data_IF_154029212119
#
_entry.id   IF_154029212119
#
_cell.length_a   1.000
_cell.length_b   1.000
_cell.length_c   1.000
_cell.angle_alpha   90.00
_cell.angle_beta   90.00
_cell.angle_gamma   90.00
#
_symmetry.space_group_name_H-M   'P 1'
#
loop_
_entity.id
_entity.type
_entity.pdbx_description
1 polymer ?
#
# COMPACT_ATOMS: atom_id res chain seq x y z
N UNK A 1 2.59 -17.01 1.82
CA UNK A 1 2.58 -18.79 2.26
C UNK A 1 1.11 -18.78 0.87
N UNK A 2 1.29 -19.99 0.27
CA UNK A 2 0.14 -20.93 -0.20
C UNK A 2 0.10 -22.50 -0.17
N UNK A 3 -1.22 -22.80 0.07
CA UNK A 3 -1.33 -24.12 0.16
C UNK A 3 -0.65 -24.39 1.66
N UNK A 4 -0.62 -24.09 2.61
CA UNK A 4 -0.55 -24.11 3.80
C UNK A 4 1.09 -23.65 4.28
N UNK A 5 2.45 -23.49 3.47
CA UNK A 5 3.58 -23.50 3.12
C UNK A 5 3.80 -22.13 2.37
N UNK A 6 5.05 -21.77 3.37
CA UNK A 6 6.32 -20.83 2.96
C UNK A 6 6.55 -20.99 1.00
N UNK A 7 5.58 -20.02 0.29
CA UNK A 7 5.91 -20.08 -0.85
C UNK A 7 7.03 -18.89 -1.47
N UNK A 8 6.33 -18.07 -1.30
CA UNK A 8 7.72 -16.78 -1.61
C UNK A 8 7.72 -15.54 -0.85
N UNK A 9 9.15 -14.72 -0.83
CA UNK A 9 9.26 -13.63 -0.04
C UNK A 9 9.69 -12.75 -0.90
N UNK A 10 9.55 -11.63 -0.44
CA UNK A 10 9.64 -10.17 -1.60
C UNK A 10 9.93 -9.27 -0.49
N UNK A 11 10.56 -8.40 -1.30
CA UNK A 11 11.14 -6.98 -0.90
C UNK A 11 11.11 -6.13 -2.04
N UNK A 12 10.42 -5.15 -1.75
CA UNK A 12 10.41 -3.74 -3.32
C UNK A 12 10.17 -2.35 -2.37
N UNK A 13 11.33 -1.51 -3.18
CA UNK A 13 11.38 0.01 -2.84
C UNK A 13 10.70 0.50 -3.98
N UNK A 14 10.30 1.54 -3.35
CA UNK A 14 9.58 2.46 -4.48
C UNK A 14 9.43 3.93 -4.11
N UNK A 15 9.94 4.89 -5.27
CA UNK A 15 9.55 6.07 -4.80
C UNK A 15 8.84 6.49 -6.53
N UNK A 16 8.61 7.69 -5.73
CA UNK A 16 7.40 8.37 -7.14
C UNK A 16 7.15 9.91 -6.49
N UNK A 17 7.21 10.17 -7.60
CA UNK A 17 6.28 11.78 -7.06
C UNK A 17 4.66 11.89 -8.09
N UNK A 18 3.96 12.88 -7.58
CA UNK A 18 2.35 12.94 -8.00
C UNK A 18 2.66 14.57 -8.43
N UNK A 19 2.80 14.86 -8.94
CA UNK A 19 2.24 16.37 -9.44
C UNK A 19 0.78 16.58 -10.08
N UNK A 20 -0.18 17.35 -9.13
CA UNK A 20 -1.22 18.00 -9.65
C UNK A 20 -0.97 19.42 -9.57
N UNK A 21 -1.51 20.68 -10.71
CA UNK A 21 -1.59 21.26 -11.05
C UNK A 21 -2.73 22.20 -11.38
N UNK A 22 -2.50 23.46 -10.92
CA UNK A 22 -4.41 24.22 -11.57
C UNK A 22 -3.66 25.25 -12.64
N UNK A 23 -4.48 24.76 -13.60
CA UNK A 23 -4.06 25.60 -14.92
C UNK A 23 -5.41 26.16 -15.67
N UNK A 24 -5.56 27.55 -15.98
CA UNK A 24 -6.73 28.58 -16.08
C UNK A 24 -8.04 27.79 -15.42
N UNK A 25 -7.99 27.59 -13.92
CA UNK A 25 -9.01 27.02 -13.01
C UNK A 25 -8.80 25.38 -13.34
N UNK A 26 -8.46 24.35 -14.30
CA UNK A 26 -8.93 23.33 -14.53
C UNK A 26 -7.40 22.26 -14.15
N UNK A 27 -8.21 21.18 -13.17
CA UNK A 27 -6.82 20.37 -12.84
C UNK A 27 -6.53 19.32 -13.81
N UNK A 28 -4.63 19.40 -13.82
CA UNK A 28 -3.87 18.70 -14.01
C UNK A 28 -3.33 17.85 -13.22
N UNK A 29 -2.76 16.47 -13.91
CA UNK A 29 -2.31 15.71 -12.78
C UNK A 29 -1.05 14.78 -13.45
N UNK A 30 -0.16 14.63 -13.11
CA UNK A 30 0.50 13.05 -13.54
C UNK A 30 1.27 12.71 -12.65
N UNK A 31 2.05 11.44 -12.77
CA UNK A 31 2.93 10.41 -11.91
C UNK A 31 4.30 10.48 -12.16
N UNK A 32 5.55 9.85 -11.87
CA UNK A 32 6.18 9.17 -11.94
C UNK A 32 7.39 8.78 -11.30
N UNK A 33 7.64 7.72 -11.34
CA UNK A 33 8.88 6.60 -10.16
C UNK A 33 10.12 7.58 -11.13
N UNK A 34 10.71 8.22 -12.07
CA UNK A 34 12.04 8.71 -12.31
C UNK A 34 11.52 10.23 -12.11
N UNK A 35 13.07 10.31 -10.32
CA UNK A 35 13.07 11.44 -10.37
C UNK A 35 14.26 12.47 -10.69
N UNK A 36 14.43 12.11 -11.98
CA UNK A 36 15.32 13.15 -12.86
C UNK A 36 14.57 13.85 -13.79
N UNK A 37 13.11 13.26 -14.17
CA UNK A 37 12.88 13.92 -15.61
C UNK A 37 11.25 15.04 -14.96
N UNK A 38 12.10 16.40 -14.15
CA UNK A 38 10.63 16.98 -13.45
C UNK A 38 10.04 17.87 -14.75
N UNK A 39 10.98 18.24 -15.62
CA UNK A 39 10.05 18.76 -16.85
C UNK A 39 9.11 18.43 -18.08
N UNK A 40 9.30 16.78 -18.14
CA UNK A 40 7.89 15.80 -18.37
C UNK A 40 7.19 15.68 -17.88
N UNK A 41 7.25 15.64 -16.27
CA UNK A 41 6.13 15.28 -15.40
C UNK A 41 5.01 16.94 -15.36
N UNK A 42 5.98 17.95 -15.51
CA UNK A 42 5.08 18.89 -15.53
C UNK A 42 4.38 19.35 -16.72
N UNK A 43 4.69 18.91 -17.99
CA UNK A 43 4.09 18.91 -19.29
C UNK A 43 3.17 17.66 -19.26
N UNK A 44 2.87 16.54 -19.00
CA UNK A 44 1.98 16.03 -18.78
C UNK A 44 0.99 16.17 -17.95
N UNK A 45 1.55 16.67 -16.98
CA UNK A 45 0.15 17.76 -15.75
C UNK A 45 -0.54 18.62 -16.50
N UNK A 46 0.15 19.29 -17.40
CA UNK A 46 -0.16 20.66 -18.53
C UNK A 46 -0.89 20.02 -19.20
N UNK A 47 -0.98 18.69 -19.94
CA UNK A 47 -1.47 17.98 -20.82
C UNK A 47 -2.90 17.61 -20.64
N UNK A 48 -3.00 16.87 -19.28
CA UNK A 48 -4.22 16.41 -18.39
C UNK A 48 -4.99 17.50 -18.14
N UNK A 49 -4.15 18.95 -18.14
CA UNK A 49 -5.01 19.96 -17.45
C UNK A 49 -6.18 20.24 -18.54
N UNK A 50 -6.01 19.77 -19.80
CA UNK A 50 -7.12 20.40 -20.83
C UNK A 50 -8.17 19.78 -20.79
N UNK A 51 -8.28 18.58 -20.22
CA UNK A 51 -9.57 17.76 -19.79
C UNK A 51 -9.92 17.66 -18.30
N UNK A 52 -9.10 18.63 -17.55
CA UNK A 52 -9.17 18.05 -16.12
C UNK A 52 -10.45 18.62 -15.71
N UNK A 53 -11.21 18.93 -14.60
CA UNK A 53 -12.64 19.34 -14.39
C UNK A 53 -12.34 20.39 -13.45
N UNK A 54 -13.08 21.41 -13.33
CA UNK A 54 -12.68 23.31 -12.90
C UNK A 54 -12.19 22.70 -11.14
N UNK A 55 -11.37 23.04 -10.64
CA UNK A 55 -11.02 23.32 -9.18
C UNK A 55 -11.99 24.11 -8.61
N UNK A 56 -12.18 23.46 -7.74
CA UNK A 56 -13.30 24.09 -6.57
C UNK A 56 -12.62 24.35 -5.19
N UNK A 57 -11.51 24.50 -5.39
CA UNK A 57 -11.05 24.46 -3.49
C UNK A 57 -9.48 25.54 -3.94
N UNK A 58 -9.32 25.70 -3.13
CA UNK A 58 -7.75 26.62 -2.83
C UNK A 58 -6.79 25.31 -2.36
N UNK A 59 -5.89 25.45 -2.90
CA UNK A 59 -4.09 25.02 -1.71
C UNK A 59 -3.72 25.14 -0.63
N UNK A 60 -3.94 24.51 0.54
CA UNK A 60 -3.65 24.95 1.88
C UNK A 60 -2.31 26.34 1.54
N UNK A 61 -2.12 27.16 2.74
CA UNK A 61 -1.18 27.71 2.61
C UNK A 61 -0.47 27.45 3.83
N UNK A 62 0.78 28.12 4.15
CA UNK A 62 1.91 27.07 5.58
C UNK A 62 0.75 26.99 6.32
N UNK A 63 0.77 25.95 7.50
CA UNK A 63 -0.34 26.00 8.42
C UNK A 63 0.73 25.12 9.31
N UNK A 64 0.11 24.81 10.38
CA UNK A 64 0.77 23.48 11.83
C UNK A 64 -0.34 22.46 11.15
N UNK A 65 0.45 21.48 10.62
CA UNK A 65 -0.60 20.11 11.01
C UNK A 65 -0.36 19.65 12.46
N UNK A 66 -1.26 18.51 12.92
CA UNK A 66 -0.94 17.93 14.21
C UNK A 66 -0.10 17.13 13.92
N UNK A 67 1.16 17.19 14.65
CA UNK A 67 1.61 15.65 14.92
C UNK A 67 0.77 14.56 14.90
N UNK A 68 1.58 13.44 13.96
CA UNK A 68 1.16 12.17 14.39
C UNK A 68 2.06 11.19 14.19
N UNK A 69 2.14 10.10 15.39
CA UNK A 69 2.94 9.32 15.67
C UNK A 69 2.82 7.78 14.81
N UNK A 70 2.33 7.84 13.57
CA UNK A 70 1.91 7.00 12.76
C UNK A 70 3.71 5.88 12.36
N UNK A 71 5.15 6.05 12.68
CA UNK A 71 5.77 5.24 12.45
C UNK A 71 6.49 5.35 13.79
N UNK A 72 6.19 3.50 13.74
CA UNK A 72 6.94 2.31 15.05
C UNK A 72 8.24 2.20 14.69
N UNK A 73 9.41 2.47 15.22
CA UNK A 73 10.57 1.66 14.85
C UNK A 73 10.61 0.17 14.59
N UNK A 74 10.44 -0.17 15.96
CA UNK A 74 10.23 -1.64 15.83
C UNK A 74 9.07 -2.27 15.24
N UNK A 75 8.34 -1.84 13.82
CA UNK A 75 7.81 -2.54 12.85
C UNK A 75 8.89 -2.25 11.52
N UNK A 76 10.15 -1.36 12.18
CA UNK A 76 11.40 -1.62 11.02
C UNK A 76 12.25 -2.76 11.14
N UNK A 77 12.46 -3.15 12.35
CA UNK A 77 13.11 -4.21 12.97
C UNK A 77 12.77 -5.26 12.87
N UNK A 78 11.55 -5.82 12.72
CA UNK A 78 10.69 -7.00 13.02
C UNK A 78 11.52 -8.11 11.78
N UNK A 79 12.32 -8.81 12.43
CA UNK A 79 13.10 -9.72 11.18
C UNK A 79 12.49 -10.76 10.60
N UNK A 80 12.85 -11.18 9.35
CA UNK A 80 11.97 -11.98 7.88
C UNK A 80 11.47 -13.32 8.76
N UNK A 81 12.59 -13.97 9.84
CA UNK A 81 12.56 -15.05 10.32
C UNK A 81 11.13 -14.76 11.33
N UNK A 82 10.92 -13.51 11.84
CA UNK A 82 9.89 -13.58 12.55
C UNK A 82 8.72 -13.44 12.21
N UNK A 83 8.47 -12.96 11.00
CA UNK A 83 7.57 -12.84 10.06
C UNK A 83 6.74 -14.04 9.22
N UNK A 84 7.99 -14.84 9.20
CA UNK A 84 7.82 -16.32 8.94
C UNK A 84 7.29 -17.04 9.80
N UNK A 85 7.79 -17.06 11.10
CA UNK A 85 7.12 -17.74 12.33
C UNK A 85 5.56 -17.40 12.74
N UNK A 86 5.64 -16.10 12.56
CA UNK A 86 3.95 -15.67 12.59
C UNK A 86 3.44 -16.11 11.33
N UNK A 87 3.59 -16.31 10.43
CA UNK A 87 2.82 -16.71 8.81
C UNK A 87 2.28 -18.50 9.28
N UNK A 88 3.57 -18.47 9.82
CA UNK A 88 3.49 -20.36 10.55
C UNK A 88 2.01 -20.30 11.61
N UNK A 89 2.55 -19.73 12.41
CA UNK A 89 2.00 -19.82 13.50
C UNK A 89 -0.19 -19.06 13.11
N UNK A 90 -0.54 -18.59 12.15
CA UNK A 90 -1.21 -18.19 11.71
C UNK A 90 -2.34 -19.45 11.24
N UNK A 91 -1.23 -20.03 9.90
CA UNK A 91 -1.71 -21.30 9.44
C UNK A 91 -2.11 -22.46 10.63
N UNK A 92 -1.16 -22.52 11.45
CA UNK A 92 -1.39 -23.40 12.36
C UNK A 92 -2.61 -23.64 13.75
N UNK A 93 -2.52 -22.31 13.46
CA UNK A 93 -4.20 -21.75 14.23
C UNK A 93 -5.02 -21.96 13.51
N UNK A 94 -5.69 -21.87 12.60
CA UNK A 94 -6.26 -22.20 11.56
C UNK A 94 -6.68 -23.58 11.56
N UNK A 95 -5.67 -24.56 11.27
CA UNK A 95 -5.38 -25.64 10.81
C UNK A 95 -6.05 -26.70 12.06
N UNK A 96 -5.64 -26.30 13.30
CA UNK A 96 -5.88 -26.75 14.38
C UNK A 96 -7.20 -26.63 14.72
N UNK A 97 -7.98 -25.53 14.29
CA UNK A 97 -9.40 -26.17 14.35
C UNK A 97 -10.48 -26.95 13.35
N UNK A 98 -9.79 -26.52 12.23
CA UNK A 98 -10.10 -27.27 10.23
C UNK A 98 -8.90 -28.19 10.13
N UNK A 99 -8.71 -29.29 9.88
CA UNK A 99 -7.47 -29.30 9.31
C UNK A 99 -7.34 -30.11 8.01
N UNK A 100 -8.36 -29.95 7.50
CA UNK A 100 -8.93 -29.83 5.79
C UNK A 100 -8.14 -28.98 5.39
N UNK A 101 -8.07 -27.67 5.96
CA UNK A 101 -9.01 -25.96 5.44
C UNK A 101 -7.14 -25.47 4.71
N UNK A 102 -7.29 -25.23 3.36
CA UNK A 102 -6.59 -24.88 2.32
C UNK A 102 -6.12 -23.27 2.77
N UNK A 103 -5.15 -22.84 3.41
CA UNK A 103 -4.84 -21.72 3.69
C UNK A 103 -4.01 -20.91 2.31
N UNK A 104 -3.94 -19.58 2.67
CA UNK A 104 -2.99 -18.46 2.11
C UNK A 104 -2.91 -17.52 3.54
N UNK A 105 -1.68 -16.96 2.93
CA UNK A 105 -1.50 -16.08 4.50
C UNK A 105 -0.04 -15.29 3.83
N UNK A 106 -0.18 -14.05 4.69
CA UNK A 106 0.69 -12.90 3.67
C UNK A 106 1.09 -12.16 5.20
N UNK A 107 2.41 -11.62 5.79
CA UNK A 107 2.61 -10.80 6.49
C UNK A 107 3.75 -9.84 6.03
N UNK A 108 3.40 -8.69 5.95
CA UNK A 108 3.65 -7.41 5.46
C UNK A 108 4.27 -6.63 6.40
N UNK A 109 5.52 -6.07 6.24
CA UNK A 109 6.15 -4.92 7.30
C UNK A 109 6.59 -3.97 5.63
N UNK A 110 6.21 -2.80 5.96
CA UNK A 110 6.75 -1.50 5.40
C UNK A 110 7.05 -0.17 6.02
N UNK A 111 7.82 0.79 5.65
CA UNK A 111 7.88 2.05 5.93
C UNK A 111 7.62 3.08 4.91
N UNK A 112 6.74 4.23 5.02
CA UNK A 112 6.34 5.10 3.89
C UNK A 112 6.80 6.21 4.28
N UNK A 113 7.82 7.17 3.94
CA UNK A 113 7.76 8.32 4.13
C UNK A 113 7.12 9.87 2.82
N UNK A 114 6.38 10.32 3.11
CA UNK A 114 5.85 10.95 2.34
C UNK A 114 5.97 12.77 2.93
N UNK A 115 6.57 13.28 1.58
CA UNK A 115 6.51 14.82 1.58
C UNK A 115 5.82 15.07 0.82
N UNK A 116 4.53 16.35 0.91
CA UNK A 116 4.22 17.61 0.07
C UNK A 116 4.23 18.59 0.08
N UNK A 117 4.58 19.22 -0.89
CA UNK A 117 5.01 20.53 -1.31
C UNK A 117 3.84 21.12 -2.18
N UNK A 118 3.23 22.44 -2.28
CA UNK A 118 2.24 23.28 -2.79
C UNK A 118 2.82 24.69 -3.22
N UNK A 119 2.33 25.53 -4.06
CA UNK A 119 2.92 26.56 -4.85
C UNK A 119 2.72 28.08 -3.60
N UNK A 120 1.47 27.69 -2.81
CA UNK A 120 0.88 28.35 -1.67
C UNK A 120 1.60 28.49 -0.43
N UNK A 121 2.75 27.45 -0.54
CA UNK A 121 3.74 27.16 0.86
C UNK A 121 3.44 26.25 1.69
N UNK A 122 1.92 25.73 1.50
CA UNK A 122 1.68 24.90 2.34
C UNK A 122 2.94 23.56 2.27
N UNK A 123 3.32 22.90 3.41
CA UNK A 123 4.00 21.51 3.41
C UNK A 123 4.09 20.92 4.13
N UNK A 124 3.83 19.88 4.40
CA UNK A 124 3.46 18.56 5.14
C UNK A 124 4.67 17.61 4.68
N UNK A 125 5.22 16.88 5.93
CA UNK A 125 6.17 15.42 5.86
C UNK A 125 6.04 14.34 7.09
N UNK A 126 5.53 13.51 6.83
CA UNK A 126 5.66 12.16 7.65
C UNK A 126 5.96 11.10 7.27
N UNK A 127 6.31 10.04 8.50
CA UNK A 127 6.89 8.42 8.05
C UNK A 127 6.04 7.79 8.69
N UNK A 128 5.88 6.45 8.52
CA UNK A 128 4.81 5.32 8.93
C UNK A 128 5.12 4.22 8.34
N UNK A 129 5.01 3.55 9.36
CA UNK A 129 4.83 1.98 9.45
C UNK A 129 3.70 1.37 9.40
N UNK A 130 3.97 -0.09 8.60
CA UNK A 130 2.76 -0.71 8.01
C UNK A 130 3.23 -2.39 8.81
N UNK A 131 2.63 -2.90 8.96
CA UNK A 131 2.42 -4.36 10.09
C UNK A 131 0.86 -4.76 9.56
N UNK A 132 1.06 -5.68 8.46
CA UNK A 132 0.30 -6.65 8.21
C UNK A 132 -0.17 -7.95 8.20
N UNK A 133 -0.88 -8.83 9.03
CA UNK A 133 -0.84 -9.84 8.79
C UNK A 133 -2.27 -10.26 8.39
N UNK A 134 -2.64 -11.73 7.41
CA UNK A 134 -3.70 -11.97 6.96
C UNK A 134 -3.66 -13.33 6.50
N UNK A 135 -4.66 -14.05 6.52
CA UNK A 135 -4.68 -15.41 6.21
C UNK A 135 -6.29 -15.49 5.54
N UNK A 136 -6.54 -16.43 4.74
CA UNK A 136 -7.62 -16.37 3.74
C UNK A 136 -7.49 -18.20 3.70
N UNK A 137 -8.92 -18.81 3.93
CA UNK A 137 -9.20 -20.42 3.93
C UNK A 137 -10.33 -20.69 3.23
N UNK A 138 -9.66 -22.36 2.69
CA UNK A 138 -10.92 -22.64 0.97
C UNK A 138 -11.01 -23.87 2.32
N UNK A 139 -12.20 -24.52 2.34
CA UNK A 139 -12.32 -25.83 2.81
C UNK A 139 -13.23 -26.42 1.44
N UNK A 140 -12.61 -27.55 1.09
CA UNK A 140 -13.54 -28.03 0.05
C UNK A 140 -14.46 -29.36 0.49
N UNK A 141 -15.11 -29.90 0.58
CA UNK A 141 -16.11 -30.65 0.98
C UNK A 141 -16.63 -31.56 -0.75
N UNK A 142 -16.35 -32.91 -0.62
CA UNK A 142 -16.54 -33.78 -1.72
C UNK A 142 -18.20 -33.71 -1.76
N UNK A 143 -19.29 -33.13 -1.92
CA UNK A 143 -20.13 -33.48 -2.50
C UNK A 143 -21.14 -34.14 -3.42
N UNK A 144 -21.27 -35.14 -3.47
CA UNK A 144 -22.14 -35.81 -4.70
C UNK A 144 -21.38 -36.56 -5.38
N UNK A 145 -21.30 -37.65 -4.88
CA UNK A 145 -20.87 -38.99 -5.26
C UNK A 145 -22.80 -39.22 -5.97
N UNK A 146 -23.46 -39.07 -6.24
CA UNK A 146 -24.75 -39.59 -7.12
C UNK A 146 -24.46 -41.18 -7.34
N UNK A 147 -24.87 -41.84 -6.40
CA UNK A 147 -24.81 -43.64 -6.36
C UNK A 147 -26.28 -43.67 -7.26
N UNK A 148 -26.44 -43.57 -8.60
CA UNK A 148 -27.71 -44.54 -9.34
C UNK A 148 -27.60 -46.08 -9.74
N UNK A 149 -28.38 -46.40 -8.27
CA UNK A 149 -28.72 -47.83 -8.84
C UNK A 149 -29.70 -47.74 -9.61
#
# INVERSE_FOLDING_TARGET
FEANRLKHIQSKRNNSVALRIVRQGRIGYATTTQLGDSQNLVNNAVETAQFGMTAKFELPSLTAYPRVEAYNPDVESVSLEKMIELGEKLIATVKGHTPDIICEAGVTKGVVSVRIINSRGGQANYRKSIFTLGIEGTLIHDTDSTSGS
#
